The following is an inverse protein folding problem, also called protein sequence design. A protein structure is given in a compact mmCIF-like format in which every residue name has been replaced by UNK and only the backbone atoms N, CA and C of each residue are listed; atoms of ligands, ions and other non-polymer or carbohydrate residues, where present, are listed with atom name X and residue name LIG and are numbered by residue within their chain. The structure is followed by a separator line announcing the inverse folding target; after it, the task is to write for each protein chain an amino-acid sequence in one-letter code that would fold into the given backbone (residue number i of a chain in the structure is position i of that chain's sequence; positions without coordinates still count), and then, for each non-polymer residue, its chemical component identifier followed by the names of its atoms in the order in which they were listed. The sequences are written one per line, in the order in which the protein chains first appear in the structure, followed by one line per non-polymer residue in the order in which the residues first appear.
data_IF_091412833939
#
_entry.id   IF_091412833939
#
_cell.length_a   1.000
_cell.length_b   1.000
_cell.length_c   1.000
_cell.angle_alpha   90.00
_cell.angle_beta   90.00
_cell.angle_gamma   90.00
#
_symmetry.space_group_name_H-M   'P 1'
#
loop_
_entity.id
_entity.type
_entity.pdbx_description
1 polymer ?
#
# COMPACT_ATOMS: atom_id res chain seq x y z
N UNK A 1 24.93 0.76 1.19
CA UNK A 1 24.02 0.81 2.63
C UNK A 1 23.57 2.17 1.99
N UNK A 2 22.61 2.47 1.94
CA UNK A 2 22.31 4.37 1.95
C UNK A 2 21.95 4.10 3.98
N UNK A 3 22.63 5.14 4.50
CA UNK A 3 22.68 5.93 5.78
C UNK A 3 22.28 7.03 6.00
N UNK A 4 21.41 7.78 7.16
CA UNK A 4 21.65 8.88 7.27
C UNK A 4 22.69 9.79 6.83
N UNK A 5 24.22 9.42 7.04
CA UNK A 5 25.28 9.85 7.05
C UNK A 5 25.63 10.20 5.41
N UNK A 6 24.90 9.28 4.78
CA UNK A 6 25.29 9.39 3.04
C UNK A 6 24.23 10.40 2.41
N UNK A 7 23.22 10.77 3.03
CA UNK A 7 22.55 11.41 2.59
C UNK A 7 22.95 12.80 3.32
N UNK A 8 23.42 12.92 4.10
CA UNK A 8 24.32 13.92 4.85
C UNK A 8 25.26 14.58 3.87
N UNK A 9 26.23 13.75 3.49
CA UNK A 9 27.30 13.95 2.73
C UNK A 9 27.05 14.63 1.55
N UNK A 10 25.92 13.70 0.61
CA UNK A 10 25.92 13.37 -0.48
C UNK A 10 24.58 14.88 -1.25
N UNK A 11 24.05 15.17 -0.25
CA UNK A 11 22.83 15.95 -0.32
C UNK A 11 21.59 15.48 -0.65
N UNK A 12 20.22 15.62 -0.04
CA UNK A 12 18.87 14.53 -0.93
C UNK A 12 18.82 14.53 -2.32
N UNK A 13 17.34 14.56 -2.88
CA UNK A 13 17.47 14.28 -4.15
C UNK A 13 16.33 15.52 -4.38
N UNK A 14 15.87 16.73 -3.44
CA UNK A 14 15.19 17.79 -3.79
C UNK A 14 16.01 18.92 -4.07
N UNK A 15 14.72 19.40 -4.56
CA UNK A 15 15.44 21.01 -5.04
C UNK A 15 15.50 21.94 -3.50
N UNK A 16 16.78 22.68 -3.88
CA UNK A 16 17.01 23.48 -2.49
C UNK A 16 16.43 23.97 -2.67
N UNK A 17 15.61 24.23 -0.72
CA UNK A 17 14.28 25.19 -0.59
C UNK A 17 12.76 24.30 -0.51
N UNK A 18 13.20 23.49 -0.93
CA UNK A 18 11.91 22.43 -1.59
C UNK A 18 11.17 22.50 0.54
N UNK A 19 10.35 22.73 0.38
CA UNK A 19 8.89 22.56 1.72
C UNK A 19 8.42 22.01 1.42
N UNK A 20 7.90 20.87 2.67
CA UNK A 20 6.61 20.13 2.44
C UNK A 20 5.72 20.74 2.53
N UNK A 21 4.81 20.76 1.99
CA UNK A 21 3.53 21.57 2.07
C UNK A 21 2.72 20.44 2.97
N UNK A 22 2.70 20.95 4.18
CA UNK A 22 1.85 20.08 5.07
C UNK A 22 0.50 20.36 5.32
N UNK A 23 -0.35 19.67 4.90
CA UNK A 23 -1.67 19.97 4.61
C UNK A 23 -2.56 19.81 6.00
N UNK A 24 -3.16 21.01 6.20
CA UNK A 24 -3.95 21.18 7.51
C UNK A 24 -4.52 20.36 8.06
N UNK A 25 -5.21 19.50 7.22
CA UNK A 25 -5.70 17.98 7.67
C UNK A 25 -6.01 17.08 6.52
N UNK A 26 -5.37 15.66 6.92
CA UNK A 26 -5.90 15.14 5.92
C UNK A 26 -6.73 13.91 6.05
N UNK A 27 -8.07 14.33 5.43
CA UNK A 27 -9.23 12.95 5.52
C UNK A 27 -8.63 12.15 5.20
N UNK A 28 -8.73 11.13 6.46
CA UNK A 28 -8.07 9.28 5.79
C UNK A 28 -9.42 8.96 6.11
N UNK A 29 -10.29 8.70 5.25
CA UNK A 29 -11.23 7.67 4.95
C UNK A 29 -10.74 5.83 5.34
N UNK A 30 -10.61 5.52 6.66
CA UNK A 30 -10.52 3.90 7.23
C UNK A 30 -11.25 3.54 6.35
N UNK A 31 -12.04 3.31 5.24
CA UNK A 31 -13.10 2.44 4.12
C UNK A 31 -12.35 0.66 5.09
N UNK A 32 -13.43 0.79 6.48
CA UNK A 32 -12.79 -0.44 6.89
C UNK A 32 -13.78 -1.60 6.27
N UNK A 33 -14.54 -1.42 5.06
CA UNK A 33 -15.18 -2.45 4.41
C UNK A 33 -14.39 -3.58 3.45
N UNK A 34 -13.29 -2.77 3.03
CA UNK A 34 -12.34 -3.79 2.23
C UNK A 34 -11.59 -5.11 3.09
N UNK A 35 -11.49 -4.65 4.36
CA UNK A 35 -10.90 -5.24 5.21
C UNK A 35 -11.72 -6.67 5.74
N UNK A 36 -12.92 -6.21 6.07
CA UNK A 36 -13.82 -6.79 6.44
C UNK A 36 -14.03 -8.31 5.04
N UNK A 37 -14.29 -7.89 3.97
CA UNK A 37 -13.77 -8.73 2.80
C UNK A 37 -12.84 -9.97 2.98
N UNK A 38 -11.78 -9.03 3.16
CA UNK A 38 -10.47 -9.67 2.95
C UNK A 38 -10.27 -10.71 4.03
N UNK A 39 -11.24 -10.51 5.41
CA UNK A 39 -11.12 -11.55 6.52
C UNK A 39 -12.27 -12.62 5.80
N UNK A 40 -13.23 -12.33 5.52
CA UNK A 40 -14.02 -13.13 5.13
C UNK A 40 -13.39 -14.61 3.93
N UNK A 41 -12.87 -13.55 3.32
CA UNK A 41 -12.11 -14.51 2.12
C UNK A 41 -11.00 -15.58 2.87
N UNK A 42 -10.24 -15.00 3.64
CA UNK A 42 -9.33 -15.86 4.65
C UNK A 42 -9.86 -16.69 5.24
N UNK A 43 -10.91 -16.51 6.05
CA UNK A 43 -11.64 -17.55 6.71
C UNK A 43 -12.14 -18.81 6.05
N UNK A 44 -12.83 -18.75 4.29
CA UNK A 44 -13.09 -19.21 3.75
C UNK A 44 -12.46 -19.97 3.10
N UNK A 45 -10.42 -20.19 3.24
CA UNK A 45 -9.76 -20.66 2.64
C UNK A 45 -9.91 -21.83 3.12
N UNK A 46 -9.20 -23.01 2.70
CA UNK A 46 -8.83 -24.56 3.22
C UNK A 46 -7.73 -24.34 3.66
N UNK A 47 -7.27 -25.35 4.43
CA UNK A 47 -5.33 -25.59 5.34
C UNK A 47 -4.82 -25.82 3.30
N UNK A 48 -4.71 -26.11 2.53
CA UNK A 48 -3.63 -25.95 1.51
C UNK A 48 -3.39 -24.90 1.16
N UNK A 49 -4.24 -24.03 0.98
CA UNK A 49 -4.26 -22.56 0.16
C UNK A 49 -3.44 -21.69 1.38
N UNK A 50 -4.10 -21.65 2.65
CA UNK A 50 -3.14 -20.95 4.09
C UNK A 50 -1.74 -21.54 3.74
N UNK A 51 -1.75 -23.01 3.98
CA UNK A 51 -0.26 -23.41 3.71
C UNK A 51 0.24 -22.92 2.69
N UNK A 52 0.21 -23.04 1.59
CA UNK A 52 0.67 -22.56 0.15
C UNK A 52 1.13 -20.59 0.38
N UNK A 53 0.04 -20.30 1.24
CA UNK A 53 0.35 -18.52 1.52
C UNK A 53 1.25 -18.36 2.75
N UNK A 54 1.73 -19.18 3.95
CA UNK A 54 2.40 -18.93 4.60
C UNK A 54 3.63 -19.05 4.30
N UNK A 55 3.89 -20.30 3.20
CA UNK A 55 5.16 -21.00 2.65
C UNK A 55 5.38 -19.38 1.68
N UNK A 56 4.78 -18.59 1.46
CA UNK A 56 5.24 -17.77 0.17
C UNK A 56 5.24 -16.23 1.13
N UNK A 57 4.21 -16.02 2.03
CA UNK A 57 4.34 -14.88 2.63
C UNK A 57 4.39 -14.71 4.14
N UNK A 58 4.76 -15.74 4.58
CA UNK A 58 4.82 -15.46 6.71
C UNK A 58 3.34 -15.50 7.08
N UNK A 59 4.01 -14.74 7.85
CA UNK A 59 3.12 -14.28 8.98
C UNK A 59 2.09 -12.81 8.29
N UNK A 60 2.37 -12.74 7.28
CA UNK A 60 1.42 -11.44 6.41
C UNK A 60 0.09 -11.76 6.96
N UNK A 61 -0.99 -12.71 7.11
CA UNK A 61 -2.24 -12.59 7.45
C UNK A 61 -2.69 -12.64 8.74
N UNK A 62 -1.77 -12.13 9.69
CA UNK A 62 -1.58 -11.61 11.43
C UNK A 62 -2.38 -9.99 10.84
N UNK A 63 -1.61 -9.53 9.63
CA UNK A 63 -1.84 -7.70 10.01
C UNK A 63 -3.56 -7.51 9.09
N UNK A 64 -4.14 -8.69 9.08
CA UNK A 64 -6.16 -8.57 9.15
C UNK A 64 -5.94 -8.68 11.01
N UNK A 65 -5.78 -8.71 11.32
CA UNK A 65 -6.22 -8.92 12.97
C UNK A 65 -5.81 -7.87 14.08
N UNK A 66 -5.11 -7.02 12.94
CA UNK A 66 -4.45 -5.64 13.94
C UNK A 66 -5.28 -5.15 13.77
N UNK A 67 -5.86 -4.32 15.41
CA UNK A 67 -6.79 -3.14 15.31
C UNK A 67 -6.23 -2.01 14.99
N UNK A 68 -6.28 -1.26 13.82
CA UNK A 68 -5.81 -0.45 13.71
C UNK A 68 -6.59 0.99 14.49
N UNK A 69 -5.95 1.17 15.65
CA UNK A 69 -6.45 2.88 16.26
C UNK A 69 -6.40 4.00 14.83
N UNK A 70 -7.27 4.53 14.83
CA UNK A 70 -8.06 5.45 13.72
C UNK A 70 -7.21 7.03 14.25
N UNK A 71 -7.34 6.86 15.48
CA UNK A 71 -6.77 8.10 16.41
C UNK A 71 -5.16 8.06 16.40
N UNK A 72 -4.37 7.39 16.45
CA UNK A 72 -3.33 7.05 16.04
C UNK A 72 -2.89 7.31 14.85
N UNK A 73 -3.53 6.85 13.90
CA UNK A 73 -3.24 6.43 12.25
C UNK A 73 -3.66 7.62 12.10
N UNK A 74 -4.41 8.83 12.24
CA UNK A 74 -4.61 9.91 12.56
C UNK A 74 -3.65 11.29 12.24
N UNK A 75 -3.19 10.96 13.47
CA UNK A 75 -2.29 11.49 14.29
C UNK A 75 -1.03 11.76 13.35
N UNK A 76 -0.09 9.64 13.14
CA UNK A 76 0.64 9.66 12.29
C UNK A 76 0.76 10.12 11.10
N UNK A 77 -0.73 10.27 10.50
CA UNK A 77 -0.78 10.98 8.91
C UNK A 77 -0.58 12.05 8.85
N UNK A 78 -0.56 13.02 9.92
CA UNK A 78 0.08 14.57 9.84
C UNK A 78 1.40 14.37 9.85
N UNK A 79 1.92 13.55 10.05
CA UNK A 79 3.78 13.65 10.30
C UNK A 79 4.17 12.73 8.44
N UNK A 80 3.38 12.13 7.83
CA UNK A 80 3.70 11.91 6.48
C UNK A 80 4.40 12.50 5.39
N UNK A 81 5.62 12.01 4.90
CA UNK A 81 6.32 12.86 4.41
C UNK A 81 6.54 12.19 2.85
N UNK A 82 5.59 12.46 1.94
CA UNK A 82 5.51 12.07 0.54
C UNK A 82 6.64 12.11 0.58
N UNK A 83 7.86 13.32 0.13
CA UNK A 83 8.92 13.23 -0.70
C UNK A 83 10.04 11.79 -0.64
N UNK A 84 9.83 11.64 1.03
CA UNK A 84 10.68 10.72 1.20
C UNK A 84 10.05 9.06 1.39
N UNK A 85 8.70 9.67 1.77
CA UNK A 85 7.95 7.91 1.92
C UNK A 85 8.14 7.56 3.47
N UNK A 86 8.07 8.38 4.29
CA UNK A 86 8.36 8.14 5.66
C UNK A 86 7.52 9.04 6.45
N UNK A 87 7.46 8.94 7.98
CA UNK A 87 7.18 9.86 8.85
C UNK A 87 7.72 10.34 9.73
N UNK A 88 8.12 12.07 9.38
CA UNK A 88 9.45 12.86 9.62
C UNK A 88 8.54 13.30 11.12
N UNK A 89 9.15 13.26 12.13
CA UNK A 89 9.34 14.31 13.67
C UNK A 89 10.26 14.90 13.93
N UNK A 90 9.97 16.23 13.25
CA UNK A 90 11.43 17.63 13.39
C UNK A 90 12.74 17.44 12.76
N UNK A 91 13.72 16.41 13.07
CA UNK A 91 14.76 15.79 13.21
C UNK A 91 15.11 14.31 12.75
N UNK A 92 13.83 13.83 12.90
CA UNK A 92 14.08 11.85 13.10
C UNK A 92 12.57 11.42 12.18
N UNK A 93 13.75 11.03 11.46
CA UNK A 93 12.23 10.31 10.09
C UNK A 93 11.84 8.46 10.73
N UNK A 94 10.73 8.43 10.87
CA UNK A 94 10.14 6.97 11.37
C UNK A 94 9.96 6.28 10.25
N UNK A 95 10.74 5.10 9.68
CA UNK A 95 10.93 4.54 8.66
C UNK A 95 11.05 3.15 9.12
N UNK A 96 9.98 2.55 8.43
CA UNK A 96 10.02 1.01 9.30
C UNK A 96 10.73 0.31 8.23
N UNK A 97 11.60 -0.50 8.71
CA UNK A 97 12.71 -0.71 8.03
C UNK A 97 12.39 -1.66 7.32
N UNK A 98 13.24 -2.24 6.54
CA UNK A 98 13.10 -3.87 5.55
C UNK A 98 12.86 -4.66 6.59
N UNK A 99 14.09 -4.87 7.44
CA UNK A 99 14.78 -5.54 9.18
C UNK A 99 13.31 -6.23 10.05
N UNK A 100 12.71 -4.70 10.21
CA UNK A 100 11.61 -5.10 11.02
C UNK A 100 10.13 -5.81 10.51
N UNK A 101 10.36 -5.12 8.64
CA UNK A 101 9.49 -6.02 8.31
C UNK A 101 9.39 -7.76 7.74
N UNK A 102 10.79 -8.05 7.57
CA UNK A 102 10.98 -9.19 7.61
C UNK A 102 10.82 -9.95 9.06
N UNK A 103 11.42 -9.12 9.54
CA UNK A 103 10.90 -9.78 11.53
C UNK A 103 9.80 -10.09 11.51
N UNK A 104 8.75 -8.89 11.45
CA UNK A 104 7.27 -9.22 11.74
C UNK A 104 6.72 -9.81 11.15
N UNK A 105 6.70 -10.05 9.71
CA UNK A 105 6.21 -10.95 8.71
C UNK A 105 6.74 -12.58 8.18
N UNK A 106 7.73 -12.36 8.61
CA UNK A 106 8.75 -13.88 8.59
C UNK A 106 8.63 -14.73 7.20
N UNK A 107 8.67 -13.63 6.45
CA UNK A 107 9.01 -13.76 4.71
C UNK A 107 9.89 -15.22 4.46
N UNK A 108 9.36 -15.93 4.00
CA UNK A 108 10.60 -17.11 4.05
C UNK A 108 11.45 -16.58 2.73
N UNK A 109 11.16 -15.61 1.82
CA UNK A 109 11.02 -15.21 0.38
C UNK A 109 12.27 -14.00 0.13
N UNK A 110 12.12 -13.34 1.40
CA UNK A 110 12.61 -11.70 1.70
C UNK A 110 14.19 -11.78 1.66
N UNK A 111 14.71 -11.93 0.05
CA UNK A 111 16.42 -11.80 0.20
C UNK A 111 16.60 -10.08 0.47
N UNK A 112 17.08 -9.96 1.65
CA UNK A 112 17.69 -8.75 1.62
C UNK A 112 18.60 -8.09 1.02
N UNK A 113 19.55 -8.58 0.49
CA UNK A 113 20.45 -8.04 -0.63
C UNK A 113 19.43 -7.70 -1.50
N UNK A 114 18.57 -8.66 -2.21
CA UNK A 114 18.02 -7.97 -3.63
C UNK A 114 17.11 -6.57 -3.04
N UNK A 115 16.73 -6.52 -1.84
CA UNK A 115 15.58 -5.12 -1.56
C UNK A 115 16.26 -3.69 -1.49
N UNK A 116 17.79 -4.42 -1.20
CA UNK A 116 18.80 -2.97 -1.77
C UNK A 116 19.46 -3.15 -3.06
N UNK A 117 19.39 -3.66 -3.47
CA UNK A 117 19.76 -3.82 -5.14
C UNK A 117 18.45 -3.11 -5.68
N UNK A 118 19.19 -1.76 -6.37
CA UNK A 118 18.71 -1.09 -7.77
C UNK A 118 18.42 -1.84 -8.93
N UNK A 119 17.66 -2.88 -9.27
CA UNK A 119 17.70 -3.16 -10.33
C UNK A 119 17.56 -2.67 -11.42
N UNK A 120 18.76 -3.00 -12.18
CA UNK A 120 18.77 -1.72 -13.73
C UNK A 120 17.81 -1.60 -14.63
N UNK A 121 17.07 -2.91 -14.61
CA UNK A 121 15.43 -3.09 -15.01
C UNK A 121 13.98 -2.94 -14.30
N UNK A 122 13.56 -2.07 -13.28
CA UNK A 122 12.14 -1.95 -12.59
C UNK A 122 11.70 -2.54 -13.52
N UNK A 123 10.83 -3.79 -13.40
CA UNK A 123 9.83 -3.76 -13.95
C UNK A 123 8.52 -2.68 -14.04
N UNK A 124 7.91 -2.33 -15.06
CA UNK A 124 6.83 -1.39 -15.12
C UNK A 124 5.72 -1.80 -14.41
N UNK A 125 4.68 -1.04 -13.95
CA UNK A 125 3.77 -1.02 -13.53
C UNK A 125 2.85 -2.25 -13.73
N UNK A 126 2.60 -2.13 -15.66
CA UNK A 126 2.02 -3.33 -16.17
C UNK A 126 2.62 -4.29 -15.95
N UNK A 127 3.72 -4.56 -16.57
CA UNK A 127 4.54 -5.97 -16.32
C UNK A 127 4.72 -6.83 -14.36
N UNK A 128 4.58 -5.70 -13.68
CA UNK A 128 4.54 -6.50 -12.55
C UNK A 128 3.10 -7.11 -11.80
N UNK A 129 2.33 -6.25 -12.40
CA UNK A 129 0.98 -6.25 -12.19
C UNK A 129 0.64 -8.02 -13.05
N UNK A 130 0.83 -7.76 -14.46
CA UNK A 130 0.92 -9.30 -15.54
C UNK A 130 1.87 -10.50 -14.46
N UNK A 131 2.65 -10.14 -13.91
CA UNK A 131 3.39 -11.31 -13.32
C UNK A 131 2.82 -11.91 -12.04
N UNK A 132 1.68 -10.45 -11.44
CA UNK A 132 1.39 -10.87 -9.63
C UNK A 132 -0.20 -12.16 -10.10
N UNK A 133 -0.66 -11.44 -11.09
CA UNK A 133 -1.69 -11.59 -11.52
C UNK A 133 -2.14 -12.78 -12.69
N UNK A 134 -1.19 -13.16 -13.48
CA UNK A 134 -1.33 -13.87 -14.25
C UNK A 134 -2.03 -13.50 -15.24
N UNK A 135 -2.54 -11.81 -15.42
CA UNK A 135 -3.31 -11.51 -16.26
C UNK A 135 -2.90 -10.83 -17.82
N UNK A 136 -3.50 -11.08 -18.86
CA UNK A 136 -3.15 -10.38 -20.00
C UNK A 136 -2.66 -8.98 -19.96
N UNK A 137 -2.23 -8.31 -20.23
CA UNK A 137 -1.66 -6.30 -20.78
C UNK A 137 -2.79 -6.33 -21.36
N UNK A 138 -4.14 -6.43 -21.90
CA UNK A 138 -4.98 -6.01 -22.18
C UNK A 138 -5.78 -5.88 -20.97
N UNK A 139 -5.76 -6.74 -20.34
CA UNK A 139 -7.50 -7.02 -19.49
C UNK A 139 -7.04 -6.01 -18.25
N UNK A 140 -5.19 -5.80 -17.97
CA UNK A 140 -4.72 -4.82 -16.66
C UNK A 140 -5.00 -3.63 -17.06
N UNK A 141 -4.81 -2.95 -18.51
CA UNK A 141 -5.33 -1.97 -19.20
C UNK A 141 -6.48 -1.28 -18.96
N UNK A 142 -7.60 -2.10 -19.42
CA UNK A 142 -8.60 -1.92 -19.18
C UNK A 142 -9.42 -2.04 -18.30
N UNK A 143 -8.49 -2.54 -16.73
CA UNK A 143 -9.17 -2.23 -15.43
C UNK A 143 -8.42 -1.39 -15.08
N UNK A 144 -7.14 -0.60 -15.33
CA UNK A 144 -6.33 -0.24 -14.23
C UNK A 144 -6.86 1.24 -14.80
N UNK A 145 -7.19 2.42 -13.36
CA UNK A 145 -7.85 4.03 -13.30
C UNK A 145 -6.01 4.46 -13.05
N UNK A 146 -6.48 5.69 -13.52
CA UNK A 146 -5.45 6.28 -13.45
C UNK A 146 -6.33 7.51 -12.48
N UNK A 147 -6.17 7.74 -11.50
CA UNK A 147 -6.25 9.28 -10.39
C UNK A 147 -4.89 9.71 -9.48
N UNK A 148 -5.02 11.30 -9.76
CA UNK A 148 -4.37 11.90 -8.83
C UNK A 148 -2.53 11.46 -9.35
N UNK A 149 -2.19 10.83 -10.14
CA UNK A 149 -0.81 10.20 -10.37
C UNK A 149 -0.75 8.48 -10.05
N UNK A 150 -1.67 8.07 -9.30
CA UNK A 150 -1.64 6.77 -8.74
C UNK A 150 -2.01 5.71 -9.84
N UNK A 151 -1.77 4.86 -10.51
CA UNK A 151 -2.13 3.54 -11.73
C UNK A 151 -2.76 3.08 -10.29
N UNK A 152 -3.89 2.16 -10.51
CA UNK A 152 -4.32 1.28 -9.66
C UNK A 152 -6.03 -0.06 -10.33
N UNK A 153 -5.83 -0.79 -9.37
CA UNK A 153 -6.81 -1.51 -9.81
C UNK A 153 -8.05 -1.61 -8.73
N UNK A 154 -9.22 -1.58 -9.40
CA UNK A 154 -10.51 -1.49 -8.20
C UNK A 154 -10.44 -2.71 -7.31
N UNK A 155 -11.14 -2.74 -6.15
CA UNK A 155 -10.79 -3.68 -5.17
C UNK A 155 -11.99 -4.92 -5.84
N UNK A 156 -13.18 -4.59 -6.31
CA UNK A 156 -14.01 -5.36 -7.14
C UNK A 156 -13.25 -6.15 -7.79
N UNK A 157 -12.35 -6.02 -9.15
CA UNK A 157 -11.33 -6.88 -10.12
C UNK A 157 -10.67 -7.57 -9.27
N UNK A 158 -10.06 -7.37 -8.05
CA UNK A 158 -8.81 -7.76 -7.36
C UNK A 158 -9.85 -9.23 -6.47
N UNK A 159 -10.75 -8.58 -5.86
CA UNK A 159 -11.52 -9.65 -5.02
C UNK A 159 -12.34 -10.40 -6.21
N UNK A 160 -12.68 -10.11 -7.66
CA UNK A 160 -12.99 -11.31 -8.50
C UNK A 160 -11.83 -12.21 -8.66
N UNK A 161 -10.60 -11.70 -9.03
CA UNK A 161 -9.45 -12.59 -9.04
C UNK A 161 -9.18 -13.44 -8.06
N UNK A 162 -9.28 -13.34 -7.02
CA UNK A 162 -8.69 -13.78 -6.01
C UNK A 162 -10.15 -14.99 -5.80
N UNK A 163 -11.09 -14.50 -5.97
CA UNK A 163 -11.96 -15.81 -5.95
C UNK A 163 -12.57 -16.73 -6.70
N UNK A 164 -11.61 -16.26 -8.47
CA UNK A 164 -12.42 -17.37 -9.26
C UNK A 164 -11.15 -17.26 -10.19
N UNK A 165 -10.29 -17.12 -9.98
CA UNK A 165 -8.37 -17.53 -10.29
C UNK A 165 -8.33 -19.00 -10.40
N UNK A 166 -7.54 -19.38 -11.44
CA UNK A 166 -8.00 -21.30 -11.87
C UNK A 166 -6.59 -21.41 -10.98
N UNK A 167 -5.64 -20.97 -11.50
CA UNK A 167 -4.31 -21.20 -10.38
C UNK A 167 -4.25 -20.69 -9.00
N UNK A 168 -3.96 -21.65 -7.56
CA UNK A 168 -4.09 -21.52 -6.47
C UNK A 168 -2.58 -19.94 -5.84
N UNK A 169 -1.87 -19.63 -6.41
CA UNK A 169 -0.68 -19.55 -6.30
C UNK A 169 -0.87 -17.97 -6.86
N UNK A 170 -1.74 -17.79 -7.96
CA UNK A 170 -2.19 -16.11 -8.12
C UNK A 170 -3.42 -15.51 -7.32
N UNK A 171 -4.39 -16.81 -6.86
CA UNK A 171 -5.24 -16.26 -5.94
C UNK A 171 -4.17 -15.78 -4.44
N UNK A 172 -3.11 -16.23 -3.90
CA UNK A 172 -2.69 -16.13 -3.24
C UNK A 172 -1.80 -15.01 -3.61
N UNK A 173 -1.06 -14.94 -4.64
CA UNK A 173 -0.57 -13.70 -5.15
C UNK A 173 -0.90 -12.80 -5.24
N UNK A 174 -2.59 -12.15 -5.34
CA UNK A 174 -3.43 -11.26 -5.78
C UNK A 174 -3.87 -10.61 -4.31
N UNK A 175 -3.99 -11.78 -2.77
CA UNK A 175 -4.78 -11.75 -1.91
C UNK A 175 -3.22 -11.11 -0.96
N UNK A 176 -2.23 -11.41 -1.31
CA UNK A 176 -0.86 -10.65 -0.89
C UNK A 176 -1.15 -9.33 -0.98
N UNK A 177 -1.14 -8.84 -2.73
CA UNK A 177 -1.04 -7.39 -2.95
C UNK A 177 -2.11 -6.73 -2.17
N UNK A 178 -3.38 -7.38 -2.13
CA UNK A 178 -4.24 -6.51 -1.51
C UNK A 178 -4.29 -6.01 -0.05
N UNK A 179 -3.25 -7.27 0.93
CA UNK A 179 -3.38 -6.77 2.43
C UNK A 179 -2.25 -5.70 2.01
N UNK A 180 -1.21 -5.78 0.99
CA UNK A 180 0.08 -4.57 0.92
C UNK A 180 -0.83 -3.14 0.70
N UNK A 181 -1.59 -3.96 -0.05
CA UNK A 181 -2.44 -2.20 -0.72
C UNK A 181 -3.27 -1.65 0.15
N UNK A 182 -3.46 -2.71 1.11
CA UNK A 182 -4.72 -2.09 2.01
C UNK A 182 -4.40 -1.66 3.66
N UNK A 183 -3.22 -2.58 3.85
CA UNK A 183 -2.56 -2.07 5.31
C UNK A 183 -1.53 -1.04 5.14
N UNK A 184 -0.52 -1.33 4.53
CA UNK A 184 0.51 -0.47 4.06
C UNK A 184 0.47 0.40 3.33
N UNK A 185 -0.23 0.74 2.24
CA UNK A 185 -0.77 1.91 1.51
C UNK A 185 -1.88 2.55 1.69
N UNK A 186 -2.19 2.82 2.64
CA UNK A 186 -3.77 3.38 2.90
C UNK A 186 -4.21 4.49 2.47
N UNK A 187 -5.14 4.59 0.89
CA UNK A 187 -5.68 5.93 0.24
C UNK A 187 -5.38 6.96 1.04
N UNK A 188 -5.34 7.80 1.10
CA UNK A 188 -6.39 9.67 1.52
C UNK A 188 -7.62 9.91 0.77
N UNK A 189 -8.76 9.99 1.00
CA UNK A 189 -9.35 10.49 0.27
C UNK A 189 -9.59 11.66 -0.51
N UNK A 190 -9.21 12.10 -1.83
CA UNK A 190 -9.69 13.43 -2.20
C UNK A 190 -10.96 13.60 -1.92
N UNK A 191 -11.08 14.72 -1.54
CA UNK A 191 -12.67 15.39 -1.22
C UNK A 191 -13.51 15.32 -1.89
N UNK A 192 -14.71 15.11 -1.33
CA UNK A 192 -16.03 15.24 -1.48
C UNK A 192 -16.49 16.79 -0.94
N UNK A 193 -16.38 18.11 -1.84
CA UNK A 193 -16.85 19.17 -1.66
C UNK A 193 -17.84 18.96 -1.72
N UNK A 194 -18.98 19.10 -0.42
CA UNK A 194 -20.20 18.90 -0.23
C UNK A 194 -20.54 20.77 -0.55
N UNK A 195 -20.93 21.30 -1.99
CA UNK A 195 -20.90 22.50 -1.83
C UNK A 195 -22.19 22.85 -1.25
N UNK A 196 -22.21 23.82 0.04
CA UNK A 196 -23.15 24.40 0.92
C UNK A 196 -23.88 24.92 0.08
N UNK A 197 -25.26 25.07 -0.20
CA UNK A 197 -26.16 26.01 -1.10
C UNK A 197 -26.50 26.53 0.43
N UNK A 198 -25.62 28.23 0.27
CA UNK A 198 -25.70 29.09 1.05
C UNK A 198 -27.41 29.68 0.11
N UNK A 199 -28.49 29.26 0.60
CA UNK A 199 -29.89 29.93 0.27
C UNK A 199 -29.52 32.18 0.56
N UNK A 200 -29.35 32.65 -0.27
CA UNK A 200 -29.59 33.84 0.05
C UNK A 200 -30.47 34.36 -0.37
N UNK A 201 -31.04 35.07 1.03
CA UNK A 201 -32.88 35.65 0.90
C UNK A 201 -32.57 36.66 -0.09
N UNK A 202 -33.31 37.18 -1.51
CA UNK A 202 -33.40 38.09 -1.92
C UNK A 202 -35.06 38.85 -1.11
N UNK A 203 -34.60 40.43 -0.50
CA UNK A 203 -36.01 41.39 -0.31
C UNK A 203 -35.83 42.03 -1.88
#
# INVERSE_FOLDING_TARGET
IWSEKTQLEKGDNLTEGYVSELWDFTRISVTQNHFQELKEIWCQWDDEIKQLFYCHYGDLPYLLDIKVDEHLFRALAQFWNPAYSCFTFKKVDLVPTIEEYTALLRCPRIQTDKVYSRAPNVPTFLKKLMNITGMSKQWITARTKQNGGCRCISWRNLRDLILAHPDMKKRADVFALSIYDLVVFPKALGEQMKEGSSSARNS
#
